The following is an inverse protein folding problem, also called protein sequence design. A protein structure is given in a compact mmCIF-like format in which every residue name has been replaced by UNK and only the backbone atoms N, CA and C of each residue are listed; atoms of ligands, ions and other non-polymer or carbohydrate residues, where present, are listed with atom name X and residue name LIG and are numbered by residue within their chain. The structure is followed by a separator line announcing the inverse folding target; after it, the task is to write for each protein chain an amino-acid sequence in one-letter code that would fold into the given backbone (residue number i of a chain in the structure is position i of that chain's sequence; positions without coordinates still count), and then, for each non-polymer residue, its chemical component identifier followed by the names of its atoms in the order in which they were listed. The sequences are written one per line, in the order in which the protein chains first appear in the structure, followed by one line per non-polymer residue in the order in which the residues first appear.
data_IF_569167673673
#
_entry.id   IF_569167673673
#
_cell.length_a   1.000
_cell.length_b   1.000
_cell.length_c   1.000
_cell.angle_alpha   90.00
_cell.angle_beta   90.00
_cell.angle_gamma   90.00
#
_symmetry.space_group_name_H-M   'P 1'
#
loop_
_entity.id
_entity.type
_entity.pdbx_description
1 polymer ?
#
# COMPACT_ATOMS: atom_id res chain seq x y z
N UNK A 1 25.36 41.31 23.80
CA UNK A 1 23.68 41.11 24.61
C UNK A 1 23.60 39.73 24.79
N UNK A 2 23.64 39.33 26.20
CA UNK A 2 23.35 37.84 26.87
C UNK A 2 22.34 37.24 26.16
N UNK A 3 20.77 38.00 26.42
CA UNK A 3 19.59 37.18 26.31
C UNK A 3 19.39 36.84 24.50
N UNK A 4 19.75 38.00 23.75
CA UNK A 4 19.73 37.56 22.22
C UNK A 4 21.13 35.92 21.90
N UNK A 5 21.83 35.59 22.14
CA UNK A 5 23.03 34.59 22.46
C UNK A 5 22.34 33.61 23.15
N UNK A 6 21.48 33.70 24.24
CA UNK A 6 21.06 32.48 24.85
C UNK A 6 20.27 32.20 23.70
N UNK A 7 19.01 32.95 23.49
CA UNK A 7 17.83 32.97 22.66
C UNK A 7 18.09 31.90 21.70
N UNK A 8 19.43 32.21 20.91
CA UNK A 8 19.87 31.90 19.64
C UNK A 8 20.47 30.42 19.62
N UNK A 9 20.95 30.56 20.70
CA UNK A 9 21.43 28.89 21.52
C UNK A 9 20.44 27.69 21.72
N UNK A 10 19.46 28.20 22.19
CA UNK A 10 18.36 27.34 22.32
C UNK A 10 17.58 27.04 21.23
N UNK A 11 16.97 28.02 20.00
CA UNK A 11 17.09 27.54 18.97
C UNK A 11 17.36 26.82 18.15
N UNK A 12 19.06 26.94 17.82
CA UNK A 12 19.92 25.96 17.62
C UNK A 12 19.50 24.79 18.12
N UNK A 13 19.62 24.57 19.51
CA UNK A 13 19.63 23.23 20.06
C UNK A 13 17.91 22.50 19.63
N UNK A 14 17.35 23.38 20.40
CA UNK A 14 15.78 22.88 18.93
C UNK A 14 16.21 22.61 18.15
N UNK A 15 16.68 23.11 17.01
CA UNK A 15 16.43 22.99 15.63
C UNK A 15 17.36 21.39 15.96
N UNK A 16 18.33 20.82 16.50
CA UNK A 16 18.83 20.11 16.47
C UNK A 16 18.30 18.92 16.79
N UNK A 17 17.73 18.97 18.00
CA UNK A 17 16.60 17.92 18.69
C UNK A 17 15.85 17.71 17.88
N UNK A 18 14.88 18.00 17.12
CA UNK A 18 14.00 17.86 16.19
C UNK A 18 14.70 17.24 15.04
N UNK A 19 15.84 17.54 14.57
CA UNK A 19 16.71 16.91 13.50
C UNK A 19 16.90 15.69 13.68
N UNK A 20 17.26 15.54 14.98
CA UNK A 20 18.01 14.21 15.66
C UNK A 20 16.78 13.09 15.62
N UNK A 21 15.19 13.82 16.25
CA UNK A 21 14.24 12.45 16.16
C UNK A 21 13.63 12.16 15.39
N UNK A 22 13.65 13.15 14.11
CA UNK A 22 13.35 13.33 12.43
C UNK A 22 14.41 11.65 11.82
N UNK A 23 15.65 12.01 12.09
CA UNK A 23 16.73 10.67 11.92
C UNK A 23 16.41 9.27 12.61
N UNK A 24 15.94 9.95 13.80
CA UNK A 24 15.79 8.33 14.55
C UNK A 24 14.52 7.37 13.90
N UNK A 25 13.39 8.32 14.03
CA UNK A 25 12.51 8.23 13.37
C UNK A 25 12.45 7.42 12.13
N UNK A 26 13.05 7.85 11.37
CA UNK A 26 13.11 7.51 9.77
C UNK A 26 14.01 6.33 9.61
N UNK A 27 15.14 5.87 10.48
CA UNK A 27 15.57 4.75 10.91
C UNK A 27 15.00 3.68 11.08
N UNK A 28 13.83 4.04 12.46
CA UNK A 28 13.27 2.86 13.43
C UNK A 28 11.97 2.39 12.02
N UNK A 29 11.45 3.63 11.82
CA UNK A 29 10.29 2.79 10.43
C UNK A 29 10.79 2.69 9.22
N UNK A 30 11.81 2.66 8.75
CA UNK A 30 12.29 1.89 7.73
C UNK A 30 12.87 0.93 8.07
N UNK A 31 13.41 0.34 9.26
CA UNK A 31 13.56 -0.95 9.62
C UNK A 31 13.03 -1.98 10.76
N UNK A 32 11.52 -1.40 10.98
CA UNK A 32 10.75 -1.95 11.52
C UNK A 32 9.48 -2.14 10.77
N UNK A 33 9.23 -1.95 9.76
CA UNK A 33 8.01 -1.43 8.90
C UNK A 33 8.42 -1.85 7.71
N UNK A 34 8.14 -3.15 7.38
CA UNK A 34 8.21 -3.39 5.73
C UNK A 34 7.79 -2.43 4.55
N UNK A 35 7.92 -2.22 3.57
CA UNK A 35 7.49 -1.17 3.11
C UNK A 35 6.12 -0.98 2.29
N UNK A 36 5.73 -2.36 2.36
CA UNK A 36 4.10 -2.45 1.98
C UNK A 36 3.29 -2.57 3.35
N UNK A 37 3.77 -2.68 4.40
CA UNK A 37 3.07 -2.46 5.60
C UNK A 37 2.83 -1.55 6.29
N UNK A 38 2.72 -0.22 5.65
CA UNK A 38 3.33 1.06 6.14
C UNK A 38 1.56 1.68 5.90
N UNK A 39 1.26 1.24 6.95
CA UNK A 39 -0.68 1.97 6.96
C UNK A 39 -0.50 3.59 8.23
N UNK A 40 -1.50 4.25 7.94
CA UNK A 40 -1.99 5.32 8.76
C UNK A 40 -2.70 5.53 8.68
N UNK A 41 -3.81 5.22 9.63
CA UNK A 41 -5.37 5.07 10.51
C UNK A 41 -6.18 3.71 9.29
N UNK A 42 -5.34 3.06 9.23
CA UNK A 42 -5.57 1.73 8.57
C UNK A 42 -6.09 1.77 6.89
N UNK A 43 -5.12 3.21 6.55
CA UNK A 43 -4.96 3.44 5.23
C UNK A 43 -3.41 3.44 5.11
N UNK A 44 -3.18 2.91 3.17
CA UNK A 44 -2.05 2.59 2.79
C UNK A 44 -1.90 4.05 1.20
N UNK A 45 -0.83 4.31 1.36
CA UNK A 45 -0.49 4.93 -0.29
C UNK A 45 0.15 4.02 -1.29
N UNK A 46 0.00 3.78 -2.33
CA UNK A 46 0.59 3.41 -3.45
C UNK A 46 0.93 4.19 -4.66
N UNK A 47 2.11 4.12 -5.29
CA UNK A 47 2.08 4.72 -6.42
C UNK A 47 1.77 3.07 -7.43
N UNK A 48 0.51 3.59 -8.37
CA UNK A 48 0.55 2.35 -9.58
C UNK A 48 1.64 2.37 -10.67
N UNK A 49 2.30 1.43 -10.68
CA UNK A 49 3.30 0.95 -11.78
C UNK A 49 2.71 0.41 -12.95
N UNK A 50 1.71 0.03 -12.87
CA UNK A 50 1.20 -0.42 -14.30
C UNK A 50 -0.02 0.14 -15.43
N UNK A 51 -0.40 -0.08 -16.46
CA UNK A 51 -1.37 0.81 -16.86
C UNK A 51 -2.21 -0.67 -16.75
N UNK A 52 -2.44 -1.68 -16.13
CA UNK A 52 -3.36 -2.45 -16.03
C UNK A 52 -5.03 -2.37 -15.67
N UNK A 53 -4.90 -1.00 -14.79
CA UNK A 53 -6.02 -0.37 -14.88
C UNK A 53 -6.58 0.92 -15.45
N UNK A 54 -5.92 1.35 -16.95
CA UNK A 54 -6.05 2.44 -17.08
C UNK A 54 -7.75 2.92 -18.11
N UNK A 55 -7.70 1.65 -18.78
CA UNK A 55 -8.92 2.02 -19.36
C UNK A 55 -10.39 2.61 -18.56
N UNK A 56 -10.76 2.45 -17.09
CA UNK A 56 -11.88 2.90 -16.86
C UNK A 56 -11.26 3.19 -15.21
N UNK A 57 -9.99 3.43 -14.89
CA UNK A 57 -10.01 3.58 -13.33
C UNK A 57 -8.26 4.40 -12.89
N UNK A 58 -7.56 3.85 -13.44
CA UNK A 58 -6.24 5.38 -13.28
C UNK A 58 -5.15 4.60 -13.83
N UNK A 59 -4.50 5.37 -14.22
CA UNK A 59 -2.98 4.92 -14.57
C UNK A 59 -1.40 5.00 -14.38
N UNK A 60 -0.89 4.27 -15.03
CA UNK A 60 1.06 4.25 -14.28
C UNK A 60 1.22 5.64 -13.87
N UNK A 61 1.58 5.62 -12.51
CA UNK A 61 2.31 7.26 -11.78
C UNK A 61 0.74 7.94 -10.94
N UNK A 62 -0.03 7.49 -10.81
CA UNK A 62 -0.99 7.69 -9.93
C UNK A 62 -0.90 6.98 -8.92
N UNK A 63 -1.39 8.30 -7.70
CA UNK A 63 -1.63 7.95 -6.26
C UNK A 63 -2.79 7.20 -5.67
N UNK A 64 -2.35 6.03 -5.19
CA UNK A 64 -3.54 5.34 -4.52
C UNK A 64 -3.80 5.42 -3.39
N UNK A 65 -4.90 5.65 -2.58
CA UNK A 65 -4.84 5.83 -1.08
C UNK A 65 -5.85 4.36 -0.68
N UNK A 66 -5.70 3.12 -0.04
CA UNK A 66 -6.32 2.30 -0.04
C UNK A 66 -6.42 2.31 1.43
N UNK A 67 -7.65 1.42 1.93
CA UNK A 67 -8.53 1.12 3.44
C UNK A 67 -7.92 -0.29 3.59
N UNK A 68 -8.26 -0.59 4.82
CA UNK A 68 -7.53 -2.06 4.96
C UNK A 68 -9.08 -2.52 5.33
N UNK A 69 -9.25 -3.73 4.98
CA UNK A 69 -10.74 -3.95 5.31
C UNK A 69 -10.69 -5.09 5.98
N UNK A 70 -12.11 -5.46 6.29
CA UNK A 70 -12.27 -7.43 6.24
C UNK A 70 -12.44 -8.10 4.67
N UNK A 71 -11.85 -8.58 4.30
CA UNK A 71 -12.18 -9.72 3.15
C UNK A 71 -13.65 -10.05 3.00
N UNK A 72 -14.08 -10.36 3.94
CA UNK A 72 -15.63 -11.10 3.72
C UNK A 72 -16.53 -10.07 3.18
N UNK A 73 -16.51 -8.73 3.55
CA UNK A 73 -17.13 -7.69 3.38
C UNK A 73 -17.16 -7.43 2.19
N UNK A 74 -15.72 -7.39 0.97
CA UNK A 74 -15.93 -7.62 -0.39
C UNK A 74 -16.60 -7.95 -0.83
N UNK A 75 -16.86 -7.75 -2.63
CA UNK A 75 -17.91 -8.30 -3.61
C UNK A 75 -17.62 -7.60 -5.26
N UNK A 76 -17.99 -8.41 -5.71
CA UNK A 76 -18.30 -7.96 -7.02
C UNK A 76 -17.82 -6.75 -7.66
N UNK A 77 -17.26 -6.22 -8.19
CA UNK A 77 -16.29 -4.73 -8.83
C UNK A 77 -16.00 -3.60 -7.80
N UNK A 78 -15.29 -4.69 -6.92
CA UNK A 78 -14.99 -3.53 -5.92
C UNK A 78 -13.18 -4.05 -6.36
N UNK A 79 -12.09 -2.35 -6.01
CA UNK A 79 -11.02 -2.65 -6.77
C UNK A 79 -10.12 -2.50 -5.44
N UNK A 80 -9.11 -3.96 -5.55
CA UNK A 80 -8.31 -3.91 -4.37
C UNK A 80 -7.02 -4.35 -4.79
N UNK A 81 -6.26 -3.96 -3.40
CA UNK A 81 -4.84 -3.38 -3.88
C UNK A 81 -4.55 -5.28 -2.73
N UNK A 82 -3.65 -6.29 -3.02
CA UNK A 82 -3.33 -7.40 -2.51
C UNK A 82 -1.52 -7.36 -2.78
N UNK A 83 -1.18 -8.65 -2.11
CA UNK A 83 -0.05 -9.21 -2.49
C UNK A 83 -0.05 -10.65 -3.41
N UNK A 84 0.85 -9.94 -4.64
CA UNK A 84 0.53 -11.46 -5.44
C UNK A 84 1.46 -12.38 -4.82
N UNK A 85 0.77 -13.37 -5.21
CA UNK A 85 1.17 -14.90 -5.33
C UNK A 85 1.68 -15.19 -7.04
N UNK A 86 1.18 -15.02 -7.72
CA UNK A 86 1.81 -15.47 -9.48
C UNK A 86 3.48 -15.60 -9.28
N UNK A 87 3.78 -16.61 -9.94
CA UNK A 87 5.01 -16.52 -10.22
C UNK A 87 6.13 -15.33 -10.77
N UNK A 88 5.55 -14.83 -11.66
CA UNK A 88 6.12 -13.51 -12.56
C UNK A 88 6.06 -11.85 -11.64
N UNK A 89 5.35 -12.08 -10.52
CA UNK A 89 5.29 -10.46 -9.74
C UNK A 89 5.32 -11.15 -8.29
N UNK A 90 5.40 -12.24 -8.01
CA UNK A 90 5.67 -12.75 -6.53
C UNK A 90 5.64 -11.87 -5.66
N UNK A 91 4.85 -10.86 -4.46
CA UNK A 91 5.39 -10.18 -3.13
C UNK A 91 5.29 -8.51 -3.79
N UNK A 92 4.81 -8.74 -4.89
CA UNK A 92 4.46 -7.74 -5.30
C UNK A 92 3.40 -6.96 -5.15
N UNK A 93 2.82 -5.80 -4.67
CA UNK A 93 1.43 -5.40 -4.93
C UNK A 93 0.83 -5.03 -6.19
N UNK A 94 -0.26 -5.38 -6.09
CA UNK A 94 -0.84 -5.75 -7.46
C UNK A 94 -2.22 -5.06 -6.75
N UNK A 95 -3.01 -4.05 -7.64
CA UNK A 95 -4.47 -3.34 -7.73
C UNK A 95 -5.13 -3.74 -8.83
N UNK A 96 -5.89 -4.31 -9.00
CA UNK A 96 -7.09 -5.09 -9.55
C UNK A 96 -8.26 -5.06 -9.46
N UNK A 97 -9.12 -5.43 -10.10
CA UNK A 97 -10.64 -5.30 -9.88
C UNK A 97 -11.11 -6.74 -9.94
N UNK A 98 -12.56 -6.63 -8.97
CA UNK A 98 -12.59 -8.22 -8.36
C UNK A 98 -13.98 -8.41 -9.63
N UNK A 99 -13.56 -10.25 -10.05
CA UNK A 99 -14.45 -10.49 -11.44
C UNK A 99 -15.65 -11.00 -10.40
N UNK A 100 -15.65 -11.94 -10.03
CA UNK A 100 -16.06 -12.78 -8.96
C UNK A 100 -15.81 -13.16 -7.58
N UNK A 101 -16.51 -13.81 -7.17
CA UNK A 101 -16.00 -14.50 -5.91
C UNK A 101 -15.62 -15.85 -5.72
N UNK A 102 -15.25 -16.51 -5.27
CA UNK A 102 -14.68 -18.12 -5.62
C UNK A 102 -14.31 -18.33 -4.43
N UNK A 103 -13.88 -20.01 -4.27
CA UNK A 103 -13.11 -21.21 -3.71
C UNK A 103 -12.18 -21.32 -3.85
N UNK A 104 -10.88 -21.74 -3.07
CA UNK A 104 -9.90 -22.71 -3.80
C UNK A 104 -10.15 -24.00 -3.86
N UNK A 105 -9.30 -24.96 -4.17
CA UNK A 105 -9.45 -26.00 -4.38
C UNK A 105 -9.78 -27.06 -2.71
N UNK A 106 -8.83 -26.18 -2.11
CA UNK A 106 -9.22 -26.53 -0.40
C UNK A 106 -10.56 -25.73 0.30
N UNK A 107 -11.28 -25.19 -0.42
CA UNK A 107 -12.93 -24.49 0.33
C UNK A 107 -12.44 -23.22 0.97
N UNK A 108 -11.35 -23.10 0.57
CA UNK A 108 -11.22 -21.62 1.41
C UNK A 108 -11.52 -20.17 0.13
N UNK A 109 -12.38 -19.44 0.87
CA UNK A 109 -12.84 -18.28 0.11
C UNK A 109 -11.89 -17.35 -0.68
N UNK A 110 -11.66 -16.73 -1.60
CA UNK A 110 -11.28 -16.41 -2.86
C UNK A 110 -11.62 -15.36 -3.44
N UNK A 111 -10.72 -14.81 -4.89
CA UNK A 111 -11.43 -13.82 -5.66
C UNK A 111 -10.78 -14.23 -6.68
N UNK A 112 -11.32 -13.89 -7.82
CA UNK A 112 -10.88 -13.92 -9.15
C UNK A 112 -11.19 -12.43 -9.24
N UNK A 113 -9.84 -11.65 -10.00
CA UNK A 113 -8.97 -10.86 -10.28
C UNK A 113 -8.95 -9.97 -11.30
N UNK A 114 -8.76 -9.27 -12.17
CA UNK A 114 -8.53 -8.87 -13.60
C UNK A 114 -8.18 -7.51 -14.02
N UNK A 115 -7.54 -7.17 -14.65
CA UNK A 115 -7.06 -5.81 -15.18
C UNK A 115 -8.27 -4.95 -16.16
N UNK A 116 -8.76 -3.99 -15.74
CA UNK A 116 -9.31 -3.42 -16.93
C UNK A 116 -8.91 -3.22 -17.98
N UNK A 117 -7.63 -3.15 -18.69
CA UNK A 117 -6.75 -2.51 -19.61
C UNK A 117 -7.73 -4.03 -20.52
N UNK A 118 -7.45 -4.77 -19.83
CA UNK A 118 -6.91 -6.25 -21.09
C UNK A 118 -8.39 -7.06 -20.73
N UNK A 119 -8.91 -6.77 -19.73
CA UNK A 119 -10.42 -7.41 -19.39
C UNK A 119 -9.91 -8.95 -19.05
N UNK A 120 -9.05 -9.82 -18.65
CA UNK A 120 -8.62 -11.23 -18.81
C UNK A 120 -8.15 -11.58 -17.27
N UNK A 121 -8.75 -12.32 -17.16
CA UNK A 121 -8.71 -12.56 -15.55
C UNK A 121 -7.70 -12.83 -15.10
N UNK A 122 -6.79 -12.77 -14.01
CA UNK A 122 -5.30 -13.52 -13.78
C UNK A 122 -5.41 -15.18 -13.14
N UNK A 123 -4.56 -15.30 -13.21
CA UNK A 123 -3.84 -16.58 -13.33
C UNK A 123 -3.93 -17.41 -12.28
N UNK A 124 -4.00 -16.25 -11.19
CA UNK A 124 -4.29 -16.73 -9.97
C UNK A 124 -5.16 -16.03 -8.61
N UNK A 125 -6.06 -17.03 -8.36
CA UNK A 125 -7.13 -16.78 -7.19
C UNK A 125 -6.45 -16.21 -5.81
N UNK A 126 -6.75 -14.73 -5.62
CA UNK A 126 -6.43 -14.30 -4.53
C UNK A 126 -7.02 -14.70 -3.25
N UNK A 127 -6.42 -15.12 -2.15
CA UNK A 127 -7.13 -15.39 -1.26
C UNK A 127 -6.95 -14.84 0.26
N UNK A 128 -8.04 -14.42 1.15
CA UNK A 128 -8.07 -13.51 2.20
C UNK A 128 -6.24 -12.95 2.97
N UNK A 129 -5.84 -14.15 3.15
CA UNK A 129 -4.31 -13.76 3.75
C UNK A 129 -3.27 -12.81 2.94
N UNK A 130 -3.67 -12.32 1.66
CA UNK A 130 -2.80 -11.42 0.68
C UNK A 130 -3.52 -10.47 0.15
#
# INVERSE_FOLDING_TARGET
MKALKVIRSIFVWLVVAIAVCMMVFTIVSVSTFDRSDRSLFGYKAFIVLSDSMSKTDFDAGDLVLIKEVDPATLKEGDIIAYTSQNTDNFGKTVTHKIRSLTKTEDGEPGFITYGTTNDEDDKTIVTYPY
#
